data_IF_866865556820
#
_entry.id   IF_866865556820
#
_cell.length_a   1.000
_cell.length_b   1.000
_cell.length_c   1.000
_cell.angle_alpha   90.00
_cell.angle_beta   90.00
_cell.angle_gamma   90.00
#
_symmetry.space_group_name_H-M   'P 1'
#
loop_
_entity.id
_entity.type
_entity.pdbx_description
1 polymer ?
#
# COMPACT_ATOMS: atom_id res chain seq x y z
N UNK A 1 -28.91 -32.18 16.26
CA UNK A 1 -27.88 -31.36 16.37
C UNK A 1 -29.02 -29.87 16.70
N UNK A 2 -29.27 -29.77 18.33
CA UNK A 2 -29.55 -28.49 18.71
C UNK A 2 -30.00 -27.08 18.24
N UNK A 3 -31.04 -26.57 18.04
CA UNK A 3 -31.15 -25.11 17.38
C UNK A 3 -30.45 -23.98 17.90
N UNK A 4 -30.12 -24.37 19.48
CA UNK A 4 -28.91 -23.25 20.20
C UNK A 4 -27.99 -23.35 19.73
N UNK A 5 -27.16 -24.55 19.46
CA UNK A 5 -26.30 -24.83 19.10
C UNK A 5 -25.07 -24.37 17.57
N UNK A 6 -26.70 -24.33 16.43
CA UNK A 6 -26.37 -23.49 15.53
C UNK A 6 -25.83 -22.29 15.36
N UNK A 7 -26.76 -21.44 16.19
CA UNK A 7 -26.48 -19.72 16.69
C UNK A 7 -25.54 -19.44 17.63
N UNK A 8 -25.33 -20.15 18.56
CA UNK A 8 -23.87 -20.03 19.14
C UNK A 8 -22.74 -20.22 17.97
N UNK A 9 -22.66 -21.39 17.53
CA UNK A 9 -21.87 -20.81 16.20
C UNK A 9 -21.67 -19.84 15.35
N UNK A 10 -23.55 -19.69 14.88
CA UNK A 10 -22.90 -18.49 13.83
C UNK A 10 -22.78 -17.28 14.42
N UNK A 11 -22.82 -16.80 15.93
CA UNK A 11 -22.80 -15.39 16.89
C UNK A 11 -20.53 -15.85 16.90
N UNK A 12 -20.16 -17.16 16.90
CA UNK A 12 -19.11 -17.45 17.06
C UNK A 12 -18.01 -16.75 15.92
N UNK A 13 -18.85 -17.06 14.46
CA UNK A 13 -18.36 -16.94 13.06
C UNK A 13 -18.59 -15.14 12.72
N UNK A 14 -19.62 -15.18 13.50
CA UNK A 14 -19.42 -13.28 13.39
C UNK A 14 -18.68 -12.32 13.54
N UNK A 15 -18.22 -13.44 15.13
CA UNK A 15 -17.26 -12.69 16.54
C UNK A 15 -16.16 -12.48 15.45
N UNK A 16 -15.75 -13.61 15.29
CA UNK A 16 -14.02 -13.79 14.29
C UNK A 16 -14.15 -13.11 12.82
N UNK A 17 -14.97 -12.58 11.99
CA UNK A 17 -14.98 -12.24 10.57
C UNK A 17 -14.79 -10.45 11.30
N UNK A 18 -15.10 -9.80 12.21
CA UNK A 18 -14.65 -8.71 13.05
C UNK A 18 -12.82 -8.11 13.10
N UNK A 19 -12.63 -9.44 13.10
CA UNK A 19 -10.83 -9.04 13.30
C UNK A 19 -10.40 -8.99 11.43
N UNK A 20 -10.87 -9.30 10.93
CA UNK A 20 -10.08 -9.52 9.43
C UNK A 20 -9.73 -8.42 9.28
N UNK A 21 -9.23 -7.64 9.21
CA UNK A 21 -8.96 -6.50 8.19
C UNK A 21 -8.32 -4.75 8.83
N UNK A 22 -7.18 -5.48 9.31
CA UNK A 22 -6.23 -4.08 9.54
C UNK A 22 -5.73 -3.57 8.89
N UNK A 23 -5.89 -2.16 8.72
CA UNK A 23 -5.62 -1.24 7.58
C UNK A 23 -3.95 -1.30 8.01
N UNK A 24 -3.33 -1.64 6.78
CA UNK A 24 -1.95 -1.94 6.95
C UNK A 24 -1.64 -0.01 6.60
N UNK A 25 0.09 0.12 7.33
CA UNK A 25 0.35 1.50 6.85
C UNK A 25 1.22 1.98 5.64
N UNK A 26 -0.04 2.97 4.94
CA UNK A 26 0.95 3.37 3.52
C UNK A 26 0.00 2.43 2.88
N UNK A 27 -1.19 1.44 3.35
CA UNK A 27 -1.83 0.82 2.31
C UNK A 27 -3.68 1.21 2.28
N UNK A 28 -4.31 1.75 1.17
CA UNK A 28 -5.59 2.04 1.27
C UNK A 28 -6.35 1.12 0.48
N UNK A 29 -7.56 1.55 0.06
CA UNK A 29 -8.92 0.80 -0.55
C UNK A 29 -8.21 0.43 -1.90
N UNK A 30 -7.71 1.87 -2.57
CA UNK A 30 -7.11 1.98 -3.79
C UNK A 30 -5.96 2.16 -4.36
N UNK A 31 -4.61 2.65 -3.05
CA UNK A 31 -3.64 2.94 -3.83
C UNK A 31 -2.48 2.29 -2.75
N UNK A 32 -1.16 2.36 -3.42
CA UNK A 32 -0.16 1.78 -2.02
C UNK A 32 0.77 3.05 -2.19
N UNK A 33 1.34 3.54 -1.00
CA UNK A 33 1.70 4.71 -0.66
C UNK A 33 3.75 4.15 -0.30
N UNK A 34 4.55 4.22 -1.19
CA UNK A 34 5.89 4.07 -1.07
C UNK A 34 6.31 5.40 -0.85
N UNK A 35 7.69 5.38 0.65
CA UNK A 35 8.17 7.16 0.78
C UNK A 35 9.64 6.68 -0.15
N UNK A 36 9.81 7.59 -0.33
CA UNK A 36 11.76 7.70 -1.05
C UNK A 36 11.80 9.04 0.24
N UNK A 37 13.31 8.83 0.62
CA UNK A 37 14.23 10.02 1.36
C UNK A 37 15.28 10.21 0.04
N UNK A 38 15.57 11.03 -0.58
CA UNK A 38 17.34 10.75 -1.33
C UNK A 38 17.26 12.81 -1.62
N UNK A 39 18.31 12.78 -2.32
CA UNK A 39 18.96 14.28 -2.28
C UNK A 39 17.78 14.83 -3.55
N UNK A 40 16.86 15.06 -3.53
CA UNK A 40 16.44 16.42 -5.04
C UNK A 40 17.14 17.65 -4.65
N UNK A 41 17.80 17.88 -3.64
CA UNK A 41 18.71 19.70 -4.46
C UNK A 41 20.34 19.00 -3.97
N UNK A 42 20.95 20.30 -3.63
CA UNK A 42 22.33 19.86 -3.53
C UNK A 42 23.27 19.98 -4.59
N UNK A 43 24.36 19.11 -4.11
CA UNK A 43 25.57 18.32 -5.07
C UNK A 43 25.12 17.08 -5.38
N UNK A 44 24.53 16.29 -4.77
CA UNK A 44 23.72 14.86 -5.05
C UNK A 44 22.37 15.07 -5.74
N UNK A 45 22.13 16.34 -6.27
CA UNK A 45 20.78 16.29 -6.41
C UNK A 45 20.68 15.23 -7.97
N UNK A 46 21.69 15.59 -9.30
CA UNK A 46 21.40 14.76 -10.32
C UNK A 46 20.71 13.23 -9.61
N UNK A 47 22.07 12.65 -9.03
CA UNK A 47 21.93 11.31 -8.81
C UNK A 47 20.12 10.92 -8.19
N UNK A 48 20.10 11.79 -7.29
CA UNK A 48 18.92 11.69 -6.20
C UNK A 48 17.72 11.71 -7.06
N UNK A 49 17.46 12.65 -8.26
CA UNK A 49 16.60 12.60 -9.47
C UNK A 49 16.74 11.81 -10.22
N UNK A 50 17.73 10.86 -10.77
CA UNK A 50 17.60 9.85 -11.71
C UNK A 50 17.07 8.72 -10.60
N UNK A 51 17.42 8.08 -9.68
CA UNK A 51 16.84 7.17 -8.86
C UNK A 51 15.49 7.61 -8.69
N UNK A 52 14.80 8.91 -8.62
CA UNK A 52 13.37 9.05 -8.29
C UNK A 52 12.67 8.97 -9.78
N UNK A 53 13.14 9.91 -10.90
CA UNK A 53 13.11 9.05 -12.33
C UNK A 53 12.56 7.49 -12.85
N UNK A 54 13.82 6.47 -12.49
CA UNK A 54 13.63 5.30 -12.24
C UNK A 54 12.35 4.65 -11.44
N UNK A 55 12.21 5.12 -10.48
CA UNK A 55 11.46 4.69 -9.61
C UNK A 55 9.78 5.24 -10.27
N UNK A 56 9.74 6.57 -10.32
CA UNK A 56 8.51 6.41 -11.25
C UNK A 56 8.15 6.20 -12.23
N UNK A 57 8.95 5.39 -13.44
CA UNK A 57 9.26 5.00 -14.27
C UNK A 57 8.75 3.57 -13.99
N UNK A 58 9.25 2.77 -13.15
CA UNK A 58 8.83 1.41 -13.00
C UNK A 58 7.46 1.08 -12.78
N UNK A 59 7.09 2.42 -11.70
CA UNK A 59 5.85 2.52 -10.76
C UNK A 59 4.48 2.63 -11.72
N UNK A 60 5.10 3.55 -12.63
CA UNK A 60 4.15 3.87 -13.79
C UNK A 60 3.65 2.83 -15.12
N UNK A 61 4.54 1.98 -15.15
CA UNK A 61 4.77 0.56 -15.48
C UNK A 61 3.45 -0.28 -14.90
N UNK A 62 3.95 -0.33 -13.79
CA UNK A 62 2.46 -1.39 -13.00
C UNK A 62 1.22 -0.74 -13.20
N UNK A 63 0.90 0.37 -12.67
CA UNK A 63 -0.10 1.70 -12.70
C UNK A 63 -0.70 1.19 -13.71
N UNK A 64 -0.59 1.01 -14.95
CA UNK A 64 -0.61 1.12 -16.43
C UNK A 64 -1.36 -0.75 -16.66
N UNK A 65 -0.10 -1.40 -15.85
CA UNK A 65 -0.78 -3.20 -15.83
C UNK A 65 -2.09 -3.47 -15.50
N UNK A 66 -2.35 -2.03 -14.41
CA UNK A 66 -3.75 -2.28 -13.33
C UNK A 66 -3.06 -2.42 -11.84
N UNK A 67 -2.51 -2.11 -11.68
CA UNK A 67 -1.47 -1.78 -10.48
C UNK A 67 -1.31 -3.13 -9.67
N UNK A 68 -0.90 -2.75 -8.65
CA UNK A 68 -0.75 -4.18 -7.26
C UNK A 68 -2.18 -4.38 -6.55
N UNK A 69 -2.88 -5.59 -6.97
CA UNK A 69 -3.88 -6.33 -6.39
C UNK A 69 -5.35 -5.43 -6.56
N UNK A 70 -4.84 -4.33 -8.01
CA UNK A 70 -5.92 -3.54 -8.26
C UNK A 70 -5.75 -1.69 -7.49
N UNK A 71 -4.60 -2.24 -7.10
CA UNK A 71 -4.00 -0.70 -6.22
C UNK A 71 -3.18 0.40 -6.62
N UNK A 72 -3.21 1.32 -6.95
CA UNK A 72 -1.99 2.02 -7.77
C UNK A 72 -1.67 2.42 -6.64
N UNK A 73 0.42 2.24 -7.28
CA UNK A 73 1.20 2.94 -6.73
C UNK A 73 1.58 4.47 -6.80
N UNK A 74 1.36 5.02 -5.18
CA UNK A 74 1.98 6.20 -5.24
C UNK A 74 3.48 6.43 -4.51
N UNK A 75 4.62 7.72 -5.61
CA UNK A 75 5.26 7.57 -4.61
C UNK A 75 5.08 8.91 -4.05
N UNK A 76 5.79 9.08 -2.86
CA UNK A 76 6.09 10.19 -1.90
C UNK A 76 7.32 10.41 -1.94
N UNK A 77 8.15 11.24 -2.20
CA UNK A 77 9.25 11.48 -2.26
C UNK A 77 9.35 13.18 -1.64
N UNK A 78 10.77 12.91 -0.83
CA UNK A 78 11.34 13.81 0.43
C UNK A 78 12.45 13.98 0.03
N UNK A 79 13.09 15.22 0.02
CA UNK A 79 14.66 15.88 -0.13
C UNK A 79 15.11 15.57 0.79
N UNK A 80 16.51 15.38 1.24
CA UNK A 80 17.03 15.39 2.66
C UNK A 80 18.41 15.91 2.04
N UNK A 81 19.02 16.34 1.08
CA UNK A 81 19.72 17.30 0.50
C UNK A 81 20.49 17.37 -0.43
#
# INVERSE_FOLDING_TARGET
>A
MSANLKRYFYYFCLFFLSFAGQAEFGISADKITIGMSNPQSGPSANLGQQFKLGAVTHFNAVNLQGGINGKKIELLSLDDG
#
